data_IF_838549464063
#
_entry.id   IF_838549464063
#
_cell.length_a   1.000
_cell.length_b   1.000
_cell.length_c   1.000
_cell.angle_alpha   90.00
_cell.angle_beta   90.00
_cell.angle_gamma   90.00
#
_symmetry.space_group_name_H-M   'P 1'
#
loop_
_entity.id
_entity.type
_entity.pdbx_description
1 polymer ?
#
# COMPACT_ATOMS: atom_id res chain seq x y z
N UNK A 1 -4.82 -14.80 -4.62
CA UNK A 1 -4.78 -13.30 -3.77
C UNK A 1 -4.79 -12.22 -5.37
N UNK A 2 -5.73 -11.33 -5.06
CA UNK A 2 -5.74 -10.33 -6.03
C UNK A 2 -4.09 -9.09 -6.11
N UNK A 3 -3.64 -8.80 -6.82
CA UNK A 3 -2.51 -8.31 -7.21
C UNK A 3 -3.23 -6.50 -6.24
N UNK A 4 -5.07 -5.99 -6.38
CA UNK A 4 -5.52 -5.02 -5.77
C UNK A 4 -5.48 -5.12 -4.07
N UNK A 5 -5.48 -6.36 -3.90
CA UNK A 5 -5.19 -6.65 -2.50
C UNK A 5 -4.00 -6.68 -1.83
N UNK A 6 -2.78 -6.42 -2.44
CA UNK A 6 -1.30 -6.33 -2.09
C UNK A 6 -0.73 -4.83 -2.23
N UNK A 7 0.14 -4.88 -1.75
CA UNK A 7 1.39 -3.68 -2.11
C UNK A 7 2.51 -4.14 -2.54
N UNK A 8 3.53 -3.68 -3.52
CA UNK A 8 4.54 -3.90 -4.07
C UNK A 8 5.37 -3.68 -3.01
N UNK A 9 6.48 -4.48 -2.46
CA UNK A 9 7.20 -4.75 -1.54
C UNK A 9 9.03 -4.11 -1.91
N UNK A 10 9.23 -5.02 -3.40
CA UNK A 10 10.17 -4.90 -3.87
C UNK A 10 10.89 -6.06 -5.30
N UNK A 11 11.72 -6.54 -5.16
CA UNK A 11 11.81 -7.18 -6.54
C UNK A 11 13.68 -7.93 -6.33
N UNK A 12 13.35 -9.21 -6.62
CA UNK A 12 14.13 -10.43 -6.54
C UNK A 12 15.41 -9.79 -7.70
N UNK A 13 16.64 -9.29 -6.86
CA UNK A 13 17.40 -8.55 -7.90
C UNK A 13 18.74 -9.73 -7.74
N UNK A 14 18.85 -10.51 -7.16
CA UNK A 14 20.18 -11.14 -7.81
C UNK A 14 20.13 -12.69 -7.00
N UNK A 15 20.60 -14.15 -7.10
CA UNK A 15 21.51 -14.89 -6.62
C UNK A 15 22.06 -14.35 -5.18
N UNK A 16 22.34 -15.34 -4.04
CA UNK A 16 23.05 -14.62 -3.06
C UNK A 16 23.90 -16.14 -2.81
N UNK A 17 23.28 -17.34 -3.06
CA UNK A 17 23.97 -18.72 -2.90
C UNK A 17 23.55 -19.66 -3.40
N UNK A 18 24.69 -20.77 -3.57
CA UNK A 18 24.06 -22.00 -4.59
C UNK A 18 23.34 -22.75 -3.95
N UNK A 19 22.68 -22.54 -2.92
CA UNK A 19 21.64 -23.25 -1.84
C UNK A 19 20.02 -22.84 -1.88
N UNK A 20 19.86 -22.10 -3.68
CA UNK A 20 18.55 -21.19 -3.75
C UNK A 20 18.42 -20.22 -2.92
N UNK A 21 19.50 -19.82 -2.29
CA UNK A 21 18.68 -18.11 -1.27
C UNK A 21 19.08 -16.69 -2.38
N UNK A 22 18.11 -15.99 -2.05
CA UNK A 22 18.12 -14.68 -2.71
C UNK A 22 18.48 -13.34 -1.82
N UNK A 23 18.80 -12.03 -2.87
CA UNK A 23 18.33 -10.89 -2.64
C UNK A 23 17.73 -10.10 -2.90
N UNK A 24 16.49 -9.66 -2.41
CA UNK A 24 15.29 -9.01 -2.88
C UNK A 24 15.56 -7.26 -2.42
N UNK A 25 15.70 -6.71 -3.35
CA UNK A 25 15.79 -5.48 -3.20
C UNK A 25 14.63 -4.62 -2.61
N UNK A 26 14.50 -4.04 -1.45
CA UNK A 26 13.12 -3.54 -0.71
C UNK A 26 13.04 -2.10 -1.77
N UNK A 27 11.73 -1.92 -1.64
CA UNK A 27 11.05 -0.26 -2.24
C UNK A 27 10.35 0.27 -0.85
N UNK A 28 11.21 0.16 -0.05
CA UNK A 28 10.44 0.88 1.43
C UNK A 28 11.96 2.02 1.86
N UNK A 29 11.53 3.00 2.57
CA UNK A 29 12.25 3.89 3.89
C UNK A 29 12.37 3.13 5.31
N UNK A 30 11.81 2.41 5.23
CA UNK A 30 11.89 1.34 6.77
C UNK A 30 11.93 -0.46 6.37
N UNK A 31 12.82 -0.67 5.82
CA UNK A 31 13.32 -2.49 5.29
C UNK A 31 13.22 -3.06 6.66
N UNK A 32 13.34 -2.44 8.05
CA UNK A 32 13.62 -3.38 9.34
C UNK A 32 12.22 -3.84 9.70
N UNK A 33 11.08 -3.32 9.22
CA UNK A 33 9.87 -3.86 9.39
C UNK A 33 9.27 -4.94 8.55
N UNK A 34 10.39 -5.63 7.80
CA UNK A 34 10.18 -6.76 7.09
C UNK A 34 11.28 -7.95 7.42
N UNK A 35 12.13 -7.88 8.51
CA UNK A 35 12.99 -9.13 8.79
C UNK A 35 11.57 -10.28 9.31
N UNK A 36 11.86 -11.42 8.97
CA UNK A 36 11.40 -12.71 9.75
C UNK A 36 10.21 -12.60 9.12
N UNK A 37 9.79 -12.41 7.59
CA UNK A 37 8.55 -12.28 6.89
C UNK A 37 8.20 -14.00 6.71
N UNK A 38 7.24 -14.42 6.83
CA UNK A 38 6.44 -16.19 6.88
C UNK A 38 6.49 -16.89 5.39
N UNK A 39 6.19 -15.65 4.69
CA UNK A 39 5.92 -15.66 3.25
C UNK A 39 5.72 -14.14 2.90
N UNK A 40 5.80 -14.47 0.53
CA UNK A 40 5.32 -13.29 0.39
C UNK A 40 4.72 -13.83 -0.66
N UNK A 41 3.95 -12.87 -1.87
CA UNK A 41 3.65 -13.12 -2.95
C UNK A 41 4.89 -12.77 -3.84
N UNK A 42 5.51 -14.09 -5.05
CA UNK A 42 6.25 -13.40 -6.25
C UNK A 42 5.41 -13.23 -7.53
N UNK A 43 5.18 -12.48 -8.47
CA UNK A 43 4.88 -12.25 -9.74
C UNK A 43 5.59 -13.01 -10.64
N UNK A 44 4.54 -14.12 -10.86
CA UNK A 44 5.13 -15.46 -12.09
C UNK A 44 3.95 -14.85 -13.30
N UNK A 45 4.70 -14.39 -14.26
CA UNK A 45 3.47 -14.63 -15.58
C UNK A 45 2.37 -13.62 -14.97
N UNK A 46 2.36 -12.91 -14.31
CA UNK A 46 1.04 -11.53 -14.11
C UNK A 46 0.56 -12.76 -12.80
N UNK A 47 0.64 -13.44 -12.44
CA UNK A 47 -0.12 -14.07 -11.24
C UNK A 47 0.77 -13.36 -9.77
N UNK A 48 -0.06 -13.50 -8.97
CA UNK A 48 1.13 -13.89 -7.84
C UNK A 48 0.95 -15.03 -6.79
N UNK A 49 1.67 -15.65 -6.93
CA UNK A 49 2.47 -16.99 -6.31
C UNK A 49 2.99 -17.08 -4.79
N UNK A 50 2.47 -17.80 -3.72
CA UNK A 50 2.62 -17.80 -2.80
C UNK A 50 3.99 -18.48 -2.57
N UNK A 51 4.96 -17.55 -1.61
CA UNK A 51 6.42 -18.44 -1.93
C UNK A 51 7.09 -18.35 -0.37
N UNK A 52 6.78 -19.46 0.91
CA UNK A 52 7.26 -19.79 1.84
C UNK A 52 8.75 -19.40 2.48
N UNK A 53 8.58 -19.05 3.39
CA UNK A 53 10.48 -18.34 3.78
C UNK A 53 10.89 -18.94 4.56
N UNK A 54 11.64 -19.77 4.81
CA UNK A 54 12.66 -20.56 5.61
C UNK A 54 13.08 -19.67 6.77
N UNK A 55 13.61 -18.39 6.03
CA UNK A 55 14.12 -17.42 6.96
C UNK A 55 14.91 -16.69 6.07
N UNK A 56 14.25 -15.09 6.69
CA UNK A 56 15.10 -13.85 5.96
C UNK A 56 15.59 -12.59 6.82
N UNK A 57 16.68 -12.17 6.44
CA UNK A 57 17.21 -11.47 7.27
C UNK A 57 17.60 -10.19 6.30
N UNK A 58 17.62 -9.00 7.00
CA UNK A 58 18.04 -7.40 6.39
C UNK A 58 20.12 -7.89 5.67
N UNK A 59 20.35 -7.76 4.99
CA UNK A 59 21.59 -7.82 4.30
C UNK A 59 22.27 -6.21 3.38
N UNK A 60 22.90 -5.46 3.98
CA UNK A 60 23.77 -4.70 3.43
C UNK A 60 22.63 -3.89 2.85
N UNK A 61 22.62 -2.21 2.76
CA UNK A 61 21.47 -1.56 2.31
C UNK A 61 20.33 -1.93 2.68
N UNK A 62 19.06 -1.70 1.33
CA UNK A 62 17.59 -2.45 1.46
C UNK A 62 17.46 -3.56 0.80
N UNK A 63 18.42 -4.49 1.18
CA UNK A 63 18.39 -5.98 0.28
C UNK A 63 18.05 -6.70 1.39
N UNK A 64 17.33 -7.47 1.52
CA UNK A 64 16.63 -8.93 1.96
C UNK A 64 16.69 -9.81 1.22
N UNK A 65 17.98 -10.93 2.60
CA UNK A 65 18.56 -12.18 2.37
C UNK A 65 17.29 -13.04 2.52
N UNK A 66 16.71 -13.86 1.79
CA UNK A 66 15.51 -14.08 1.81
C UNK A 66 16.04 -16.36 1.41
N UNK A 67 15.74 -17.09 2.06
CA UNK A 67 15.81 -18.33 1.76
C UNK A 67 14.40 -18.88 2.02
N UNK A 68 13.64 -19.83 0.62
CA UNK A 68 12.47 -20.36 0.35
C UNK A 68 12.62 -21.55 0.41
N UNK A 69 11.11 -22.29 1.28
CA UNK A 69 11.30 -23.73 1.92
C UNK A 69 11.54 -24.34 0.58
N UNK A 70 11.03 -24.04 -0.53
CA UNK A 70 10.91 -25.18 -1.98
C UNK A 70 12.15 -24.66 -2.86
N UNK A 71 13.27 -23.76 -2.56
CA UNK A 71 14.04 -23.59 -3.29
C UNK A 71 15.42 -24.29 -2.57
N UNK A 72 16.16 -24.76 -3.40
CA UNK A 72 17.54 -25.30 -3.03
C UNK A 72 18.64 -25.09 -3.91
N UNK A 73 18.18 -24.99 -5.49
CA UNK A 73 19.44 -24.60 -5.92
C UNK A 73 19.27 -22.97 -6.93
N UNK A 74 20.61 -23.23 -7.89
CA UNK A 74 20.53 -22.18 -8.14
C UNK A 74 19.64 -21.43 -9.50
N UNK A 75 19.29 -22.93 -10.23
CA UNK A 75 18.30 -22.87 -11.48
C UNK A 75 17.01 -22.00 -10.48
N UNK A 76 16.46 -22.49 -9.04
CA UNK A 76 15.00 -22.18 -9.01
C UNK A 76 15.14 -20.80 -8.42
N UNK A 77 16.24 -20.38 -8.06
CA UNK A 77 16.84 -18.86 -7.95
C UNK A 77 16.74 -18.24 -9.21
N UNK A 78 17.41 -18.94 -9.77
CA UNK A 78 17.40 -17.91 -11.50
C UNK A 78 15.92 -18.15 -12.36
N UNK A 79 15.16 -19.04 -11.97
CA UNK A 79 13.92 -18.86 -12.11
C UNK A 79 12.90 -17.52 -12.36
N UNK A 80 13.15 -17.02 -10.67
CA UNK A 80 12.23 -16.08 -10.15
C UNK A 80 13.17 -14.67 -10.27
N UNK A 81 14.21 -14.57 -10.06
CA UNK A 81 14.92 -13.21 -10.44
C UNK A 81 14.24 -12.75 -11.85
N UNK A 82 14.71 -11.31 -10.96
CA UNK A 82 13.66 -9.70 -11.70
C UNK A 82 12.14 -10.24 -11.21
N UNK A 83 11.37 -10.72 -10.82
CA UNK A 83 9.86 -10.96 -10.06
C UNK A 83 9.98 -10.09 -9.32
N UNK A 84 8.61 -9.55 -9.32
CA UNK A 84 8.19 -8.36 -8.31
C UNK A 84 7.65 -9.09 -7.25
N UNK A 85 8.17 -8.54 -5.70
CA UNK A 85 7.60 -9.48 -4.49
C UNK A 85 6.49 -8.50 -4.03
N UNK A 86 5.05 -8.79 -3.42
CA UNK A 86 4.39 -8.59 -2.95
C UNK A 86 4.06 -8.92 -1.56
N UNK A 87 3.43 -7.75 -1.02
CA UNK A 87 2.72 -8.18 0.46
C UNK A 87 1.52 -7.99 0.68
N UNK A 88 0.86 -8.61 1.50
CA UNK A 88 -1.19 -8.82 1.57
C UNK A 88 -1.41 -7.11 2.29
N UNK A 89 -1.91 -5.71 1.83
CA UNK A 89 -2.14 -4.70 2.41
C UNK A 89 -2.37 -4.85 3.79
N UNK A 90 -2.62 -5.78 4.44
CA UNK A 90 -3.14 -6.12 6.15
C UNK A 90 -1.60 -5.78 6.58
N UNK A 91 -0.56 -6.06 6.09
CA UNK A 91 0.80 -6.19 6.60
C UNK A 91 1.69 -4.42 6.57
N UNK A 92 0.91 -3.50 6.00
CA UNK A 92 1.41 -2.08 5.78
C UNK A 92 1.23 -1.69 7.29
N UNK A 93 2.84 -1.16 7.55
CA UNK A 93 2.36 -0.44 8.99
C UNK A 93 1.95 0.20 9.19
N UNK A 94 1.09 0.45 10.53
CA UNK A 94 0.26 1.09 11.27
C UNK A 94 0.57 2.95 10.80
N UNK A 95 0.41 3.72 9.99
CA UNK A 95 0.51 4.69 9.73
C UNK A 95 -0.48 5.37 10.91
N UNK A 96 0.43 6.82 11.73
CA UNK A 96 -0.26 7.69 12.44
C UNK A 96 -0.48 9.12 12.29
N UNK A 97 -1.21 9.91 12.84
CA UNK A 97 -1.35 11.37 12.29
C UNK A 97 -2.35 11.11 11.19
N UNK A 98 -1.68 12.28 10.30
CA UNK A 98 -2.45 12.35 9.04
C UNK A 98 -1.99 11.55 7.83
N UNK A 99 -0.87 11.06 8.31
CA UNK A 99 -0.41 9.93 6.85
C UNK A 99 -1.35 8.71 7.31
N UNK A 100 -1.59 8.25 5.90
CA UNK A 100 -2.93 7.05 5.33
C UNK A 100 -2.67 6.47 4.07
N UNK A 101 -2.53 5.68 4.17
CA UNK A 101 -2.79 5.05 2.58
C UNK A 101 -4.54 5.00 1.92
N UNK A 102 -4.41 5.54 0.62
CA UNK A 102 -5.66 5.42 0.03
C UNK A 102 -6.90 4.27 0.32
N UNK A 103 -6.49 3.28 0.17
CA UNK A 103 -7.30 2.43 0.58
C UNK A 103 -8.05 1.94 2.08
N UNK A 104 -6.97 2.77 2.97
CA UNK A 104 -7.41 2.87 4.40
C UNK A 104 -8.72 3.70 4.79
N UNK A 105 -8.67 4.89 3.71
CA UNK A 105 -9.73 6.10 4.04
C UNK A 105 -11.27 5.87 3.36
N UNK A 106 -10.96 4.75 2.28
CA UNK A 106 -12.45 4.27 1.59
C UNK A 106 -13.19 3.50 2.04
N UNK A 107 -14.53 4.28 2.44
CA UNK A 107 -15.62 4.04 3.39
C UNK A 107 -15.60 5.22 4.46
N UNK A 108 -14.62 6.02 4.65
CA UNK A 108 -14.76 7.23 5.85
C UNK A 108 -16.10 7.87 5.13
N UNK A 109 -16.36 8.51 6.33
CA UNK A 109 -16.86 9.77 6.04
C UNK A 109 -16.44 11.22 5.73
N UNK A 110 -16.41 11.77 5.05
CA UNK A 110 -15.75 13.16 4.97
C UNK A 110 -16.41 14.31 5.87
N UNK A 111 -15.40 15.42 6.83
CA UNK A 111 -16.55 16.43 7.53
C UNK A 111 -15.86 17.65 7.20
N UNK A 112 -16.70 18.15 5.98
CA UNK A 112 -16.16 19.59 6.67
C UNK A 112 -16.55 20.37 8.30
N UNK A 113 -15.83 21.20 8.01
CA UNK A 113 -15.08 21.94 9.74
C UNK A 113 -16.61 22.81 9.74
N UNK A 114 -16.93 23.21 8.83
CA UNK A 114 -18.31 24.63 8.75
C UNK A 114 -19.45 23.64 8.07
N UNK A 115 -19.51 22.36 7.24
CA UNK A 115 -20.76 21.88 6.56
C UNK A 115 -20.84 20.57 7.52
N UNK A 116 -20.41 20.09 8.15
CA UNK A 116 -20.73 19.11 9.03
C UNK A 116 -20.35 17.66 8.17
N UNK A 117 -20.75 16.64 7.96
CA UNK A 117 -20.63 15.58 6.98
C UNK A 117 -21.03 15.81 5.74
N UNK A 118 -19.98 15.69 4.70
CA UNK A 118 -20.24 15.63 3.36
C UNK A 118 -20.64 14.42 2.70
N UNK A 119 -20.23 13.34 3.18
CA UNK A 119 -20.51 11.98 2.31
C UNK A 119 -19.32 11.43 2.76
N UNK A 120 -19.44 9.93 2.07
CA UNK A 120 -18.80 8.67 2.02
C UNK A 120 -17.79 8.66 1.37
N UNK A 121 -16.61 8.57 1.62
CA UNK A 121 -15.70 8.46 0.61
C UNK A 121 -15.84 7.24 -0.46
N UNK A 122 -16.03 7.37 -1.74
CA UNK A 122 -15.96 5.39 -2.28
C UNK A 122 -14.84 5.06 -3.26
N UNK A 123 -13.82 5.88 -4.09
CA UNK A 123 -12.78 5.71 -3.98
C UNK A 123 -12.04 6.95 -4.47
N UNK A 124 -11.08 6.59 -4.55
CA UNK A 124 -9.44 7.77 -4.78
C UNK A 124 -9.28 8.10 -5.96
N UNK A 125 -9.32 8.87 -7.13
CA UNK A 125 -8.97 9.55 -7.70
C UNK A 125 -7.13 9.81 -8.05
N UNK A 126 -6.36 8.97 -8.30
CA UNK A 126 -5.36 9.02 -8.04
C UNK A 126 -3.71 9.08 -9.65
N UNK A 127 -4.88 9.11 -10.80
CA UNK A 127 -4.23 9.46 -11.86
C UNK A 127 -3.89 10.52 -12.49
N UNK A 128 -4.66 11.84 -11.73
CA UNK A 128 -4.51 13.54 -11.89
C UNK A 128 -3.44 13.61 -10.87
N UNK A 129 -3.07 14.42 -11.27
CA UNK A 129 -1.82 15.09 -11.07
C UNK A 129 -1.81 15.88 -9.26
N UNK A 130 -3.22 16.20 -9.06
CA UNK A 130 -2.99 15.81 -7.19
C UNK A 130 -4.64 15.26 -7.18
N UNK A 131 -4.53 13.75 -6.03
CA UNK A 131 -5.28 12.82 -6.00
C UNK A 131 -6.60 13.54 -5.69
N UNK A 132 -7.60 12.99 -5.60
CA UNK A 132 -8.94 13.97 -5.58
C UNK A 132 -9.78 12.30 -4.50
N UNK A 133 -10.68 13.02 -3.58
CA UNK A 133 -11.36 11.90 -3.43
C UNK A 133 -12.93 12.11 -3.63
N UNK A 134 -13.48 10.56 -4.54
CA UNK A 134 -14.36 10.60 -5.15
C UNK A 134 -15.80 10.69 -3.57
N UNK A 135 -16.37 11.05 -3.06
CA UNK A 135 -16.91 11.44 -2.12
C UNK A 135 -18.59 11.16 -2.63
N UNK A 136 -19.43 10.23 -2.25
CA UNK A 136 -20.63 10.07 -2.55
C UNK A 136 -21.72 11.00 -1.53
N UNK A 137 -22.30 11.40 -1.67
CA UNK A 137 -23.73 12.19 -1.10
C UNK A 137 -24.71 11.59 -1.60
N UNK A 138 -25.63 11.03 -1.54
CA UNK A 138 -26.68 10.50 -1.75
C UNK A 138 -26.14 9.83 -3.24
N UNK A 139 -27.04 10.54 -4.23
CA UNK A 139 -26.46 9.82 -5.92
C UNK A 139 -25.69 11.03 -6.54
N UNK A 140 -24.98 12.40 -5.67
CA UNK A 140 -24.53 13.28 -5.78
C UNK A 140 -22.51 13.08 -5.22
N UNK A 141 -21.76 13.13 -6.83
CA UNK A 141 -20.43 12.63 -6.36
C UNK A 141 -19.69 14.08 -6.14
N UNK A 142 -18.92 13.88 -5.56
CA UNK A 142 -18.27 15.32 -5.24
C UNK A 142 -16.65 15.03 -5.17
N UNK A 143 -16.45 15.63 -5.64
CA UNK A 143 -14.67 15.10 -6.07
C UNK A 143 -13.98 16.64 -5.14
N UNK A 144 -13.11 15.71 -4.16
CA UNK A 144 -12.68 16.39 -3.03
C UNK A 144 -10.98 16.40 -2.99
N UNK A 145 -10.37 17.73 -3.35
CA UNK A 145 -8.71 17.96 -4.21
C UNK A 145 -8.23 17.31 -2.27
N UNK A 146 -7.25 16.04 -2.34
CA UNK A 146 -6.55 15.63 -1.64
C UNK A 146 -5.13 16.52 -0.95
N UNK A 147 -5.50 17.91 -0.74
CA UNK A 147 -4.36 18.99 -0.38
C UNK A 147 -4.46 18.55 1.45
N UNK A 148 -3.04 18.78 1.76
CA UNK A 148 -2.14 18.79 2.82
C UNK A 148 -3.48 19.34 4.11
N UNK A 149 -3.23 20.85 3.00
CA UNK A 149 -4.35 22.04 3.62
C UNK A 149 -5.35 21.94 4.16
N UNK A 150 -6.10 21.49 3.12
CA UNK A 150 -7.27 20.96 3.68
C UNK A 150 -7.34 20.46 4.62
N UNK A 151 -6.43 19.14 5.08
CA UNK A 151 -6.80 17.84 5.97
C UNK A 151 -6.13 18.67 7.31
N UNK A 152 -7.40 18.10 8.12
CA UNK A 152 -7.20 18.42 9.89
C UNK A 152 -6.50 17.27 10.58
N UNK A 153 -7.72 16.35 10.28
CA UNK A 153 -7.56 15.17 11.16
C UNK A 153 -8.01 13.96 9.88
N UNK A 154 -7.63 12.65 10.34
CA UNK A 154 -7.81 11.54 10.07
C UNK A 154 -8.22 10.69 11.28
N UNK A 155 -9.74 10.61 11.77
CA UNK A 155 -10.35 9.83 12.54
C UNK A 155 -10.32 8.73 12.38
N UNK A 156 -9.34 7.66 12.89
CA UNK A 156 -9.62 6.16 12.79
C UNK A 156 -10.72 5.88 13.33
N UNK A 157 -10.99 5.87 14.58
CA UNK A 157 -11.73 5.34 15.71
C UNK A 157 -13.23 5.89 15.11
N UNK A 158 -13.66 6.75 14.45
CA UNK A 158 -14.78 6.90 13.80
C UNK A 158 -14.98 7.06 12.56
N UNK A 159 -13.77 6.38 11.80
CA UNK A 159 -14.00 6.05 10.16
C UNK A 159 -14.32 7.24 9.60
N UNK A 160 -13.76 8.82 9.98
CA UNK A 160 -13.39 10.04 8.88
C UNK A 160 -12.29 10.84 8.88
N UNK A 161 -12.58 11.28 7.71
CA UNK A 161 -11.59 12.51 7.38
C UNK A 161 -12.20 13.65 7.57
N UNK A 162 -11.52 14.22 8.91
CA UNK A 162 -11.91 15.54 8.73
C UNK A 162 -11.39 16.92 8.04
N UNK A 163 -11.91 17.72 6.96
CA UNK A 163 -11.53 19.17 6.23
C UNK A 163 -12.05 20.31 6.89
N UNK A 164 -10.81 21.20 6.44
CA UNK A 164 -11.22 22.49 6.12
C UNK A 164 -11.40 22.69 4.82
N UNK A 165 -12.33 22.88 4.18
CA UNK A 165 -12.80 23.23 2.46
C UNK A 165 -12.54 24.34 2.49
N UNK A 166 -12.27 24.87 0.90
CA UNK A 166 -13.14 26.34 0.58
C UNK A 166 -14.13 26.61 0.54
N UNK A 167 -14.50 27.62 0.84
CA UNK A 167 -16.47 28.04 0.84
C UNK A 167 -16.56 27.98 -0.97
N UNK A 168 -17.67 27.14 -0.93
CA UNK A 168 -18.41 27.14 -2.52
C UNK A 168 -17.82 26.24 -2.99
N UNK A 169 -16.85 25.28 -2.65
CA UNK A 169 -16.26 24.01 -3.01
C UNK A 169 -17.50 22.80 -3.16
N UNK A 170 -18.27 22.59 -2.00
CA UNK A 170 -19.38 21.43 -1.57
C UNK A 170 -20.21 22.12 -2.47
N UNK A 171 -20.84 23.43 -2.33
CA UNK A 171 -22.08 23.91 -2.91
C UNK A 171 -21.74 23.89 -4.17
N UNK A 172 -20.87 23.33 -4.80
CA UNK A 172 -21.36 23.70 -6.74
C UNK A 172 -21.40 22.35 -6.90
N UNK A 173 -22.10 21.42 -6.23
CA UNK A 173 -22.01 19.91 -6.50
C UNK A 173 -23.78 19.66 -6.19
N UNK A 174 -23.90 20.83 -5.28
CA UNK A 174 -25.60 20.54 -4.66
C UNK A 174 -26.51 21.69 -5.02
#
# INVERSE_FOLDING_TARGET
MRKEDCFYLGKIAKKFSFKGEVLAYLDTDEPELYENLESVFVECNKHLVPFFIESSSLHKNDFLRIRFEDMNTEEDADAIIGNAIYLPLNMLPKLSGNKFYFHEVIGFEVEDKRLGVVGKIQSINDTTAQPLFEVLNGDVEILIPMIDHFLVKIDRENKKVIMDLPEGLIEMYL
#
